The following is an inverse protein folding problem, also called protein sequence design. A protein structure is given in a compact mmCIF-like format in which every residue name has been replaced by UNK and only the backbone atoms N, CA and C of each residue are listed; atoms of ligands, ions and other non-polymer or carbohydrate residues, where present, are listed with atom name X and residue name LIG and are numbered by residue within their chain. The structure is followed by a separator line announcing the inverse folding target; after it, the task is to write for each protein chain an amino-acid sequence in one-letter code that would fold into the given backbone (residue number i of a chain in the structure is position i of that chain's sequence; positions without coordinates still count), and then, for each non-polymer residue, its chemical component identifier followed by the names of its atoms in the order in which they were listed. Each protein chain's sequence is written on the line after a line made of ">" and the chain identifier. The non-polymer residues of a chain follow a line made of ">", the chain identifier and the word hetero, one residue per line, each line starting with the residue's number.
data_IF_922727431761
#
_entry.id   IF_922727431761
#
_cell.length_a   1.000
_cell.length_b   1.000
_cell.length_c   1.000
_cell.angle_alpha   90.00
_cell.angle_beta   90.00
_cell.angle_gamma   90.00
#
_symmetry.space_group_name_H-M   'P 1'
#
loop_
_entity.id
_entity.type
_entity.pdbx_description
1 polymer ?
#
# COMPACT_ATOMS: atom_id res chain seq x y z
N UNK A 1 -14.43 3.75 -33.36
CA UNK A 1 -14.60 4.89 -32.28
C UNK A 1 -13.49 5.06 -31.29
N UNK A 2 -12.90 6.36 -31.55
CA UNK A 2 -11.74 6.52 -30.29
C UNK A 2 -12.61 7.30 -29.26
N UNK A 3 -12.61 6.75 -28.05
CA UNK A 3 -12.88 7.38 -27.05
C UNK A 3 -12.25 9.32 -26.84
N UNK A 4 -12.65 10.04 -26.24
CA UNK A 4 -11.99 11.23 -26.12
C UNK A 4 -10.83 10.99 -24.93
N UNK A 5 -9.88 11.55 -25.69
CA UNK A 5 -8.57 11.55 -24.42
C UNK A 5 -9.10 12.22 -22.54
N UNK A 6 -10.00 13.19 -22.90
CA UNK A 6 -10.02 13.91 -21.45
C UNK A 6 -11.08 12.90 -20.76
N UNK A 7 -11.93 12.21 -21.58
CA UNK A 7 -12.47 10.62 -20.55
C UNK A 7 -11.40 9.81 -20.28
N UNK A 8 -10.20 9.94 -20.62
CA UNK A 8 -9.40 9.23 -20.46
C UNK A 8 -8.71 9.60 -19.26
N UNK A 9 -8.26 11.03 -18.95
CA UNK A 9 -7.66 11.10 -18.03
C UNK A 9 -8.17 11.57 -16.79
N UNK A 10 -9.93 12.04 -16.86
CA UNK A 10 -11.16 11.14 -15.51
C UNK A 10 -10.95 10.19 -15.30
N UNK A 11 -10.97 9.12 -15.97
CA UNK A 11 -10.74 7.78 -15.19
C UNK A 11 -9.37 7.55 -14.30
N UNK A 12 -8.32 7.61 -15.10
CA UNK A 12 -6.81 7.75 -14.48
C UNK A 12 -6.87 8.30 -13.28
N UNK A 13 -7.33 9.77 -13.34
CA UNK A 13 -7.43 10.17 -11.95
C UNK A 13 -8.71 9.66 -10.47
N UNK A 14 -9.53 9.20 -11.29
CA UNK A 14 -10.67 8.69 -10.37
C UNK A 14 -9.83 6.99 -9.56
N UNK A 15 -9.36 6.46 -10.95
CA UNK A 15 -8.46 4.96 -10.91
C UNK A 15 -7.51 5.56 -9.16
N UNK A 16 -6.68 6.40 -9.80
CA UNK A 16 -5.54 7.12 -8.78
C UNK A 16 -5.90 7.26 -7.54
N UNK A 17 -7.31 8.03 -7.08
CA UNK A 17 -8.07 8.08 -5.92
C UNK A 17 -8.30 6.97 -5.35
N UNK A 18 -9.03 5.99 -6.29
CA UNK A 18 -9.73 4.68 -5.23
C UNK A 18 -8.18 4.06 -5.01
N UNK A 19 -7.09 3.74 -5.78
CA UNK A 19 -5.79 3.14 -5.26
C UNK A 19 -5.76 3.50 -3.99
N UNK A 20 -5.12 5.04 -3.79
CA UNK A 20 -4.77 5.98 -2.87
C UNK A 20 -5.57 5.69 -1.41
N UNK A 21 -7.11 5.43 -2.15
CA UNK A 21 -7.67 5.45 -0.51
C UNK A 21 -7.19 4.07 0.02
N UNK A 22 -6.85 2.66 -1.04
CA UNK A 22 -6.90 1.62 -0.21
C UNK A 22 -5.37 1.33 0.53
N UNK A 23 -4.43 1.94 -0.62
CA UNK A 23 -3.80 2.62 0.68
C UNK A 23 -3.75 3.45 2.08
N UNK A 24 -4.62 4.41 1.98
CA UNK A 24 -4.44 4.81 3.29
C UNK A 24 -5.58 3.94 4.21
N UNK A 25 -6.26 3.00 3.80
CA UNK A 25 -6.99 1.43 4.48
C UNK A 25 -5.42 1.14 4.93
N UNK A 26 -5.26 0.68 4.33
CA UNK A 26 -3.52 -0.96 4.71
C UNK A 26 -2.84 -0.05 5.32
N UNK A 27 -2.41 1.24 5.74
CA UNK A 27 -1.60 2.07 6.77
C UNK A 27 -2.33 2.63 7.81
N UNK A 28 -3.95 2.84 7.90
CA UNK A 28 -4.60 3.05 9.03
C UNK A 28 -5.01 1.41 9.99
N UNK A 29 -4.69 -0.08 9.33
CA UNK A 29 -4.56 -1.33 9.47
C UNK A 29 -3.74 -1.54 10.40
N UNK A 30 -2.43 -1.35 9.70
CA UNK A 30 -0.88 -1.58 10.12
C UNK A 30 -0.90 -0.34 11.40
N UNK A 31 -0.95 0.58 11.77
CA UNK A 31 -0.67 1.94 12.44
C UNK A 31 -1.92 1.07 13.71
N UNK A 32 -2.75 0.33 13.27
CA UNK A 32 -3.56 -0.30 14.69
C UNK A 32 -3.39 -1.40 15.06
N UNK A 33 -2.52 -2.31 14.18
CA UNK A 33 -2.69 -3.90 14.43
C UNK A 33 -0.94 -3.59 15.18
N UNK A 34 0.06 -2.74 15.09
CA UNK A 34 1.14 -2.18 15.51
C UNK A 34 0.86 -1.87 16.69
N UNK A 35 0.18 -0.55 16.92
CA UNK A 35 -0.45 -0.22 18.21
C UNK A 35 -0.93 -1.46 19.36
N UNK A 36 -1.55 -2.03 18.39
CA UNK A 36 -2.13 -3.36 19.54
C UNK A 36 -1.06 -4.66 19.83
N UNK A 37 -0.11 -4.74 19.10
CA UNK A 37 0.99 -5.62 19.53
C UNK A 37 1.41 -5.21 20.40
N UNK A 38 2.20 -4.10 19.96
CA UNK A 38 3.46 -3.72 21.21
C UNK A 38 2.53 -2.82 22.53
N UNK A 39 1.15 -2.46 22.04
CA UNK A 39 0.63 -2.43 23.63
C UNK A 39 0.24 -3.45 24.72
N UNK A 40 0.48 -4.44 23.53
CA UNK A 40 0.15 -6.14 24.43
C UNK A 40 1.45 -6.91 25.00
N UNK A 41 2.53 -6.40 24.37
CA UNK A 41 3.81 -6.88 24.49
C UNK A 41 3.81 -8.23 24.63
N UNK A 42 4.56 -9.31 25.39
CA UNK A 42 4.84 -10.36 25.37
C UNK A 42 4.42 -11.09 26.32
N UNK A 43 2.85 -11.62 26.25
CA UNK A 43 2.00 -11.92 27.16
C UNK A 43 2.54 -13.65 27.42
N UNK A 44 3.40 -14.14 26.67
CA UNK A 44 3.56 -15.72 27.07
C UNK A 44 4.99 -16.04 27.99
N UNK A 45 5.29 -14.47 28.42
CA UNK A 45 6.43 -15.17 28.85
C UNK A 45 7.90 -15.20 28.08
N UNK A 46 9.22 -15.74 29.65
CA UNK A 46 10.42 -16.33 28.89
C UNK A 46 10.75 -17.43 29.73
N UNK A 47 9.73 -18.28 29.63
CA UNK A 47 9.88 -19.93 29.99
C UNK A 47 10.45 -20.69 28.58
N UNK A 48 10.54 -21.99 28.81
CA UNK A 48 10.72 -22.50 27.81
C UNK A 48 9.64 -22.75 26.64
N UNK A 49 8.78 -22.89 26.98
CA UNK A 49 7.64 -22.66 26.17
C UNK A 49 7.20 -21.54 25.34
N UNK A 50 7.29 -20.20 26.05
CA UNK A 50 6.84 -19.05 25.84
C UNK A 50 8.13 -18.79 24.62
N UNK A 51 9.38 -18.68 24.97
CA UNK A 51 10.61 -18.97 24.30
C UNK A 51 10.42 -19.36 22.54
N UNK A 52 9.61 -21.41 22.48
CA UNK A 52 9.55 -22.22 21.82
C UNK A 52 8.51 -21.33 21.04
N UNK A 53 7.23 -20.64 21.38
CA UNK A 53 6.28 -20.03 20.72
C UNK A 53 6.49 -18.93 20.01
N UNK A 54 7.79 -18.23 20.86
CA UNK A 54 7.78 -16.67 20.45
C UNK A 54 9.13 -16.77 19.30
N UNK A 55 10.18 -18.12 19.30
CA UNK A 55 10.75 -17.90 17.93
C UNK A 55 10.99 -19.15 17.13
N UNK A 56 9.90 -19.83 18.22
CA UNK A 56 10.33 -21.66 17.51
C UNK A 56 11.50 -22.14 17.59
N UNK A 57 11.80 -23.78 18.14
CA UNK A 57 13.15 -24.61 17.90
C UNK A 57 14.31 -24.11 17.44
N UNK A 58 13.91 -23.58 15.69
CA UNK A 58 14.77 -23.33 14.87
C UNK A 58 14.74 -21.50 14.36
N UNK A 59 14.06 -20.85 15.15
CA UNK A 59 14.32 -19.67 15.07
C UNK A 59 13.88 -18.66 13.45
N UNK A 60 13.03 -19.82 12.79
CA UNK A 60 12.48 -19.37 11.74
C UNK A 60 10.58 -18.93 12.00
N UNK A 61 9.86 -20.20 12.47
CA UNK A 61 8.72 -20.17 12.16
C UNK A 61 7.81 -19.67 13.44
N UNK A 62 8.82 -19.06 14.17
CA UNK A 62 7.84 -18.35 15.70
C UNK A 62 6.55 -16.84 15.23
N UNK A 63 6.07 -16.93 16.80
CA UNK A 63 5.22 -16.09 16.03
C UNK A 63 5.82 -14.20 15.96
N UNK A 64 7.01 -14.04 16.58
CA UNK A 64 8.12 -13.40 16.40
C UNK A 64 8.04 -12.69 14.65
N UNK A 65 8.98 -13.90 14.16
CA UNK A 65 9.03 -13.76 12.47
C UNK A 65 7.66 -13.38 11.83
N UNK A 66 6.56 -14.31 12.35
CA UNK A 66 5.82 -14.28 11.62
C UNK A 66 4.81 -13.12 11.58
N UNK A 67 4.68 -12.47 12.80
CA UNK A 67 4.51 -11.23 13.01
C UNK A 67 4.81 -10.37 11.96
N UNK A 68 6.23 -10.10 12.05
CA UNK A 68 7.24 -9.08 11.26
C UNK A 68 6.78 -9.45 9.82
N UNK A 69 7.46 -10.36 9.45
CA UNK A 69 6.83 -10.92 7.76
C UNK A 69 5.22 -10.26 7.47
N UNK A 70 4.53 -10.86 8.19
CA UNK A 70 2.76 -10.05 7.57
C UNK A 70 2.96 -8.93 8.32
N UNK A 71 3.52 -7.98 8.98
CA UNK A 71 3.53 -6.29 8.90
C UNK A 71 4.62 -5.97 7.88
N UNK A 72 5.40 -5.78 7.44
CA UNK A 72 6.37 -6.12 6.26
C UNK A 72 5.51 -6.55 4.64
N UNK A 73 4.77 -7.34 4.95
CA UNK A 73 3.95 -8.07 3.65
C UNK A 73 2.84 -6.81 3.67
N UNK A 74 2.15 -6.14 4.75
CA UNK A 74 1.36 -5.46 4.66
C UNK A 74 1.55 -3.86 4.39
N UNK A 75 3.15 -3.41 4.50
CA UNK A 75 3.51 -2.38 4.13
C UNK A 75 4.07 -2.37 2.75
N UNK A 76 4.30 -3.24 2.02
CA UNK A 76 4.65 -3.44 0.78
C UNK A 76 3.39 -3.26 0.16
N UNK A 77 2.67 -4.23 0.51
CA UNK A 77 1.08 -3.79 -0.21
C UNK A 77 1.00 -2.33 -0.29
N UNK A 78 0.85 -1.51 1.03
CA UNK A 78 0.50 0.07 1.39
C UNK A 78 1.62 0.91 -0.06
N UNK A 79 2.73 0.61 -0.40
CA UNK A 79 3.76 1.45 -0.63
C UNK A 79 3.41 0.66 -2.29
N UNK A 80 2.42 -0.35 -2.99
CA UNK A 80 2.53 -0.80 -3.84
C UNK A 80 1.28 0.32 -4.34
N UNK A 81 0.56 0.21 -3.68
CA UNK A 81 -1.15 0.84 -4.03
C UNK A 81 -0.89 2.25 -3.89
N UNK A 82 0.28 2.96 -2.82
CA UNK A 82 0.73 4.27 -3.63
C UNK A 82 1.23 4.56 -4.84
N UNK A 83 2.50 3.74 -5.06
CA UNK A 83 3.01 3.74 -6.52
C UNK A 83 1.93 3.95 -7.55
N UNK A 84 0.66 2.76 -7.23
CA UNK A 84 -0.04 2.88 -8.53
C UNK A 84 -0.89 4.18 -8.71
N UNK A 85 -1.52 4.70 -7.51
CA UNK A 85 -2.34 6.60 -7.10
C UNK A 85 -0.93 7.09 -8.08
N UNK A 86 -0.02 6.97 -7.83
CA UNK A 86 1.01 7.75 -8.12
C UNK A 86 1.21 7.81 -9.88
N UNK A 87 1.15 6.97 -10.05
CA UNK A 87 1.81 6.40 -11.76
C UNK A 87 0.34 6.87 -12.25
N UNK A 88 -0.96 6.48 -11.72
CA UNK A 88 -2.16 6.91 -12.90
C UNK A 88 -2.20 8.47 -13.02
N UNK A 89 -1.92 9.11 -11.52
CA UNK A 89 -1.82 10.48 -11.54
C UNK A 89 -1.16 11.23 -12.53
N UNK A 90 0.27 10.72 -12.75
CA UNK A 90 1.19 11.11 -13.34
C UNK A 90 0.65 10.78 -14.93
N UNK A 91 0.17 10.09 -15.12
CA UNK A 91 -0.02 9.63 -16.31
C UNK A 91 -1.57 10.70 -17.08
N UNK A 92 -2.34 10.88 -16.15
CA UNK A 92 -3.64 11.69 -16.17
C UNK A 92 -3.05 13.03 -16.72
N UNK A 93 -1.35 13.59 -15.45
CA UNK A 93 -1.38 15.04 -16.18
C UNK A 93 -0.16 14.81 -17.33
N UNK A 94 0.29 13.88 -17.58
CA UNK A 94 1.01 13.57 -19.34
C UNK A 94 0.33 13.88 -20.11
N UNK A 95 -1.18 13.51 -20.68
CA UNK A 95 -1.88 12.97 -21.48
C UNK A 95 -2.43 14.32 -21.28
N UNK A 96 -2.97 15.06 -20.46
CA UNK A 96 -3.85 16.45 -20.50
C UNK A 96 -2.83 17.15 -20.82
N UNK A 97 -1.13 17.19 -20.38
CA UNK A 97 -0.34 18.31 -20.82
C UNK A 97 0.05 18.33 -22.98
N UNK A 98 -0.25 16.61 -23.11
CA UNK A 98 -0.39 16.63 -24.53
C UNK A 98 -1.51 17.07 -25.20
N UNK A 99 -2.57 17.04 -24.49
CA UNK A 99 -3.81 17.25 -25.32
C UNK A 99 -3.56 19.04 -25.47
N UNK A 100 -3.34 19.87 -24.55
CA UNK A 100 -3.40 20.98 -24.70
C UNK A 100 -1.82 21.27 -25.71
N UNK A 101 -0.97 20.76 -25.41
CA UNK A 101 0.05 20.97 -26.53
C UNK A 101 -0.31 20.87 -28.01
N UNK A 102 -0.84 19.90 -27.97
CA UNK A 102 -1.52 19.69 -29.61
C UNK A 102 -2.86 20.68 -30.05
N UNK A 103 -3.71 20.78 -28.67
CA UNK A 103 -4.52 21.97 -29.58
C UNK A 103 -4.60 23.08 -29.66
N UNK A 104 -3.11 23.79 -29.07
CA UNK A 104 -2.70 25.10 -29.17
C UNK A 104 -1.69 25.15 -30.18
N UNK A 105 -1.22 24.22 -31.51
CA UNK A 105 -0.73 23.98 -32.09
C UNK A 105 -1.56 24.21 -33.58
N UNK A 106 -3.09 24.05 -33.18
CA UNK A 106 -4.61 24.09 -34.23
C UNK A 106 -4.96 25.46 -34.19
N UNK A 107 -4.98 26.10 -33.47
CA UNK A 107 -5.30 27.84 -33.75
C UNK A 107 -4.46 28.64 -33.99
#
# INVERSE_FOLDING_TARGET
>A
MTQPLEVYTEQLRNAATATGTVQTKLDSVLTTLKAAINGRGEPWGDDEIGTNFADDANGQDGYRTTRDDYLSSLANMATTFESFSAGQTKAADYLEAQDKANGDQYR
#
